data_IF_613267178976
#
_entry.id   IF_613267178976
#
_cell.length_a   1.000
_cell.length_b   1.000
_cell.length_c   1.000
_cell.angle_alpha   90.00
_cell.angle_beta   90.00
_cell.angle_gamma   90.00
#
_symmetry.space_group_name_H-M   'P 1'
#
loop_
_entity.id
_entity.type
_entity.pdbx_description
1 polymer ?
#
# COMPACT_ATOMS: atom_id res chain seq x y z
N UNK A 1 43.17 10.29 3.97
CA UNK A 1 42.71 11.56 3.91
C UNK A 1 42.10 12.00 2.60
N UNK A 2 41.04 12.96 3.17
CA UNK A 2 40.23 13.47 2.44
C UNK A 2 40.41 14.37 1.22
N UNK A 3 42.06 15.13 1.51
CA UNK A 3 43.14 15.81 0.49
C UNK A 3 43.86 15.12 -0.27
N UNK A 4 44.14 15.97 -1.48
CA UNK A 4 45.24 15.23 -2.37
C UNK A 4 46.54 15.92 -1.16
N UNK A 5 47.65 15.18 -1.38
CA UNK A 5 49.06 15.25 -0.86
C UNK A 5 49.60 16.96 -1.09
N UNK A 6 50.01 17.64 0.00
CA UNK A 6 50.22 18.73 -0.83
C UNK A 6 51.30 18.96 -1.96
N UNK A 7 51.41 20.16 -2.53
CA UNK A 7 52.85 19.94 -3.53
C UNK A 7 54.20 19.81 -3.09
N UNK A 8 55.37 19.24 -3.61
CA UNK A 8 56.59 19.25 -2.94
C UNK A 8 56.74 20.67 -2.61
N UNK A 9 56.98 20.95 -1.17
CA UNK A 9 57.99 21.90 -0.97
C UNK A 9 57.44 23.50 -1.59
N UNK A 10 55.91 23.73 -1.01
CA UNK A 10 55.39 25.30 -1.25
C UNK A 10 56.52 26.00 -0.39
N UNK A 11 57.42 26.62 -1.32
CA UNK A 11 58.42 27.76 -0.73
C UNK A 11 58.24 29.12 -0.06
N UNK A 12 56.85 28.75 -0.50
CA UNK A 12 56.15 30.31 0.53
C UNK A 12 54.27 30.36 0.80
N UNK A 13 53.91 30.55 1.81
CA UNK A 13 52.65 30.48 2.06
C UNK A 13 51.87 31.60 0.77
N UNK A 14 52.15 32.41 -0.08
CA UNK A 14 51.83 32.63 -1.15
C UNK A 14 51.64 32.03 -2.07
N UNK A 15 52.22 30.91 -2.57
CA UNK A 15 51.94 30.52 -3.48
C UNK A 15 50.66 29.96 -3.77
N UNK A 16 50.35 30.22 -5.13
CA UNK A 16 49.17 30.51 -6.03
C UNK A 16 48.28 29.09 -5.52
N UNK A 17 49.51 27.54 -6.26
CA UNK A 17 49.20 25.86 -5.92
C UNK A 17 48.93 26.18 -4.53
N UNK A 18 49.60 26.08 -3.55
CA UNK A 18 49.67 25.69 -2.62
C UNK A 18 47.66 26.41 -2.32
N UNK A 19 47.75 27.91 -1.99
CA UNK A 19 46.33 28.26 -1.78
C UNK A 19 45.31 27.60 -2.54
N UNK A 20 45.57 27.11 -3.59
CA UNK A 20 44.66 26.31 -4.59
C UNK A 20 44.72 24.67 -3.75
N UNK A 21 45.51 24.16 -3.46
CA UNK A 21 45.52 23.09 -2.33
C UNK A 21 44.75 23.22 -1.21
N UNK A 22 44.97 24.38 -0.30
CA UNK A 22 44.67 24.74 0.74
C UNK A 22 42.67 24.81 0.87
N UNK A 23 42.26 25.28 -0.47
CA UNK A 23 40.85 25.96 -0.69
C UNK A 23 40.47 24.47 -1.26
N UNK A 24 40.83 23.81 -1.67
CA UNK A 24 40.37 22.10 -1.96
C UNK A 24 40.01 21.03 -1.29
N UNK A 25 38.66 21.13 -0.88
CA UNK A 25 37.95 20.57 0.19
C UNK A 25 38.23 18.75 0.59
N UNK A 26 38.14 18.74 -1.18
CA UNK A 26 38.09 16.97 -1.32
C UNK A 26 39.47 16.58 -1.87
N UNK A 27 40.17 15.36 -1.67
CA UNK A 27 40.92 14.93 -2.85
C UNK A 27 40.14 14.31 -4.17
N UNK A 28 39.04 13.57 -3.38
CA UNK A 28 38.46 12.95 -4.83
C UNK A 28 37.39 13.54 -4.90
N UNK A 29 36.49 14.46 -6.10
CA UNK A 29 35.43 15.08 -6.30
C UNK A 29 34.29 13.98 -6.17
N UNK A 30 34.60 12.60 -6.09
CA UNK A 30 33.03 11.58 -5.95
C UNK A 30 33.20 11.10 -4.41
N UNK A 31 33.81 11.61 -3.53
CA UNK A 31 33.79 10.92 -2.26
C UNK A 31 32.07 11.35 -1.22
N UNK A 32 31.98 12.77 -2.14
CA UNK A 32 30.52 12.79 -1.13
C UNK A 32 29.33 11.38 -2.12
N UNK A 33 29.24 10.91 -3.04
CA UNK A 33 28.81 9.81 -3.62
C UNK A 33 29.20 8.64 -2.56
N UNK A 34 30.58 8.36 -2.10
CA UNK A 34 30.53 7.28 -0.84
C UNK A 34 29.95 7.57 0.15
N UNK A 35 29.86 8.73 0.67
CA UNK A 35 29.33 8.67 2.14
C UNK A 35 27.36 9.13 1.95
N UNK A 36 26.89 9.38 0.66
CA UNK A 36 25.53 9.07 0.15
C UNK A 36 24.89 7.82 0.47
N UNK A 37 26.39 6.77 -0.68
CA UNK A 37 25.78 5.52 -0.71
C UNK A 37 25.81 4.81 0.91
N UNK A 38 27.14 4.79 1.10
CA UNK A 38 26.79 4.28 3.25
C UNK A 38 25.51 4.95 3.93
N UNK A 39 25.42 5.61 3.99
CA UNK A 39 23.83 6.22 4.71
C UNK A 39 22.85 5.73 3.53
N UNK A 40 22.54 5.30 2.38
CA UNK A 40 21.88 4.96 1.99
C UNK A 40 21.70 3.40 2.18
N UNK A 41 22.63 2.59 2.40
CA UNK A 41 23.13 1.61 3.22
C UNK A 41 22.44 1.38 4.35
N UNK A 42 23.00 2.16 5.38
CA UNK A 42 22.50 2.08 6.36
C UNK A 42 20.81 2.08 6.35
N UNK A 43 19.76 2.64 5.83
CA UNK A 43 18.85 3.31 5.82
C UNK A 43 18.12 1.62 5.02
N UNK A 44 18.52 1.08 4.16
CA UNK A 44 18.24 -0.38 3.86
C UNK A 44 18.29 -0.87 4.97
N UNK A 45 19.11 -1.17 5.75
CA UNK A 45 19.30 -1.97 6.65
C UNK A 45 18.24 -1.90 7.80
N UNK A 46 17.66 -1.04 7.47
CA UNK A 46 16.98 -0.34 9.16
C UNK A 46 17.61 0.61 9.95
N UNK A 47 18.50 0.74 9.56
CA UNK A 47 19.91 1.56 10.61
C UNK A 47 19.09 3.01 10.27
N UNK A 48 18.15 3.51 10.56
CA UNK A 48 17.68 4.87 10.14
C UNK A 48 18.26 5.59 11.14
N UNK A 49 18.50 5.79 12.52
CA UNK A 49 18.83 6.64 13.43
C UNK A 49 20.33 7.34 12.95
N UNK A 50 21.50 6.28 12.25
CA UNK A 50 22.71 6.23 12.01
C UNK A 50 22.64 6.92 10.74
N UNK A 51 21.91 6.12 9.47
CA UNK A 51 21.75 6.89 8.35
C UNK A 51 21.04 8.38 8.25
N UNK A 52 19.98 9.02 9.25
CA UNK A 52 19.91 10.65 9.54
C UNK A 52 21.28 10.80 9.95
N UNK A 53 21.82 10.62 11.05
CA UNK A 53 23.46 11.27 11.35
C UNK A 53 24.39 10.98 10.14
N UNK A 54 24.40 10.38 9.41
CA UNK A 54 25.29 10.62 7.97
C UNK A 54 24.53 10.86 7.00
N UNK A 55 23.59 11.53 7.18
CA UNK A 55 22.95 12.58 5.97
C UNK A 55 23.43 13.97 6.45
N UNK A 56 22.91 14.05 8.17
CA UNK A 56 23.80 15.24 8.71
C UNK A 56 24.44 15.56 8.68
N UNK A 57 25.56 14.56 8.73
CA UNK A 57 27.00 15.08 8.67
C UNK A 57 27.52 15.46 7.36
N UNK A 58 27.07 15.12 6.28
CA UNK A 58 27.10 15.33 4.61
C UNK A 58 26.64 16.42 4.72
N UNK A 59 25.74 17.01 4.86
CA UNK A 59 24.69 18.65 4.85
C UNK A 59 25.83 19.45 5.17
N UNK A 60 26.28 19.27 6.40
CA UNK A 60 27.24 20.16 7.26
C UNK A 60 29.19 20.24 6.29
N UNK A 61 29.06 18.93 6.05
CA UNK A 61 30.26 18.83 4.85
C UNK A 61 30.22 19.92 3.65
N UNK A 62 29.00 19.14 3.15
CA UNK A 62 29.19 19.88 1.72
C UNK A 62 28.15 21.30 1.86
N UNK A 63 28.08 21.90 2.62
CA UNK A 63 27.25 23.35 3.14
C UNK A 63 27.18 23.90 1.92
N UNK A 64 28.25 24.12 1.27
CA UNK A 64 28.75 24.69 -0.34
C UNK A 64 27.84 24.61 -1.29
N UNK A 65 27.42 23.42 -1.39
CA UNK A 65 26.99 22.44 -2.85
C UNK A 65 25.53 22.27 -2.07
N UNK A 66 24.33 22.86 -3.11
CA UNK A 66 23.05 22.81 -2.48
C UNK A 66 22.65 22.00 -2.99
N UNK A 67 22.74 21.21 -3.82
CA UNK A 67 22.26 19.51 -4.68
C UNK A 67 22.91 18.55 -3.90
N UNK A 68 23.66 18.67 -3.07
CA UNK A 68 24.50 17.77 -2.20
C UNK A 68 23.68 17.77 -0.66
N UNK A 69 23.64 18.82 -0.61
CA UNK A 69 22.63 19.35 0.52
C UNK A 69 21.32 18.71 0.59
N UNK A 70 20.21 19.43 -0.80
CA UNK A 70 19.05 18.83 -0.81
C UNK A 70 19.14 17.00 -0.53
N UNK A 71 20.33 16.52 -1.60
CA UNK A 71 19.85 15.33 -1.44
C UNK A 71 20.07 14.65 -0.12
N UNK A 72 21.08 15.10 0.58
CA UNK A 72 20.92 14.66 2.26
C UNK A 72 19.82 14.82 2.64
N UNK A 73 18.87 16.12 2.85
CA UNK A 73 18.33 16.59 3.88
C UNK A 73 16.78 15.70 2.93
N UNK A 74 16.73 15.15 1.73
CA UNK A 74 15.85 14.14 1.20
C UNK A 74 15.42 13.08 1.99
N UNK A 75 17.03 12.46 2.32
CA UNK A 75 16.80 11.16 2.79
C UNK A 75 17.09 11.41 4.00
N UNK A 76 17.47 12.36 5.27
CA UNK A 76 17.28 12.49 6.31
C UNK A 76 15.45 12.44 6.85
N UNK A 77 14.86 13.33 5.71
CA UNK A 77 13.36 13.12 5.95
C UNK A 77 12.62 12.09 5.85
N UNK A 78 13.39 11.15 4.94
CA UNK A 78 13.17 10.04 4.80
C UNK A 78 13.35 9.11 6.31
N UNK A 79 14.35 8.67 6.62
CA UNK A 79 14.47 8.46 7.64
C UNK A 79 13.48 8.47 8.62
N UNK A 80 13.55 10.08 9.16
CA UNK A 80 12.88 10.69 10.21
C UNK A 80 11.72 10.07 9.94
N UNK A 81 10.48 10.03 8.72
CA UNK A 81 9.62 9.15 8.59
C UNK A 81 9.64 7.81 8.99
N UNK A 82 10.31 7.16 8.76
CA UNK A 82 10.42 5.56 9.26
C UNK A 82 10.56 5.54 10.40
N UNK A 83 11.07 6.14 11.23
CA UNK A 83 11.22 6.28 12.54
C UNK A 83 9.87 7.07 13.65
N UNK A 84 8.94 7.23 12.71
CA UNK A 84 7.59 8.71 12.97
C UNK A 84 7.72 9.85 14.07
N UNK A 85 9.00 10.53 13.21
CA UNK A 85 9.91 11.57 13.97
C UNK A 85 9.29 12.58 12.49
N UNK A 86 7.74 12.95 12.85
CA UNK A 86 7.26 13.71 11.72
C UNK A 86 7.62 15.06 11.90
N UNK A 87 7.69 15.74 13.01
CA UNK A 87 8.31 16.95 12.78
C UNK A 87 9.93 17.50 12.30
N UNK A 88 10.77 16.37 12.25
CA UNK A 88 11.92 16.65 12.35
C UNK A 88 12.18 16.10 10.42
N UNK A 89 10.85 15.41 10.11
CA UNK A 89 10.31 15.24 9.01
C UNK A 89 10.43 16.24 8.09
N UNK A 90 9.33 16.75 8.48
CA UNK A 90 8.77 18.32 7.96
C UNK A 90 9.87 19.37 8.06
N UNK A 91 10.60 19.63 9.11
CA UNK A 91 11.98 20.45 9.36
C UNK A 91 12.72 20.24 8.16
N UNK A 92 13.52 18.89 8.21
CA UNK A 92 14.19 18.52 6.29
C UNK A 92 13.80 19.13 5.53
N UNK A 93 12.67 18.60 5.32
CA UNK A 93 11.67 18.91 3.83
C UNK A 93 11.73 20.46 3.99
N UNK A 94 10.92 21.50 4.79
CA UNK A 94 10.63 22.67 4.71
C UNK A 94 12.46 23.45 4.34
N UNK A 95 13.21 23.24 4.50
CA UNK A 95 14.60 23.74 4.51
C UNK A 95 15.06 23.08 3.30
N UNK A 96 14.36 22.63 2.09
CA UNK A 96 14.94 22.12 1.04
C UNK A 96 13.81 23.79 0.31
N UNK A 97 14.41 24.97 -0.70
CA UNK A 97 14.44 25.65 -0.98
C UNK A 97 13.29 24.98 -2.36
N UNK A 98 11.99 24.84 -2.76
CA UNK A 98 11.44 24.56 -3.37
C UNK A 98 12.38 25.30 -4.50
N UNK A 99 12.35 26.66 -5.23
CA UNK A 99 12.96 27.20 -5.89
C UNK A 99 14.32 26.70 -6.11
N UNK A 100 15.23 26.75 -5.70
CA UNK A 100 16.44 25.61 -5.61
C UNK A 100 16.89 24.31 -5.92
N UNK A 101 15.69 23.84 -5.56
CA UNK A 101 15.69 22.19 -6.11
C UNK A 101 15.99 21.62 -7.03
N UNK A 102 17.19 21.00 -7.49
CA UNK A 102 17.24 20.49 -8.63
C UNK A 102 16.53 19.96 -9.65
N UNK A 103 16.31 19.97 -10.63
CA UNK A 103 15.16 18.79 -11.35
C UNK A 103 15.53 17.41 -11.30
N UNK A 104 17.03 17.36 -11.59
CA UNK A 104 16.35 15.79 -10.61
C UNK A 104 16.38 15.20 -10.01
N UNK A 105 16.17 15.98 -8.42
CA UNK A 105 16.64 15.96 -7.28
C UNK A 105 14.83 15.37 -6.95
N UNK A 106 13.85 16.74 -7.63
CA UNK A 106 12.25 16.70 -7.85
C UNK A 106 11.59 14.81 -7.52
N UNK A 107 11.88 13.90 -8.48
CA UNK A 107 11.41 13.12 -8.36
C UNK A 107 11.50 12.02 -6.70
N UNK A 108 12.51 12.29 -6.03
CA UNK A 108 13.02 11.81 -4.89
C UNK A 108 12.45 12.67 -3.91
N UNK A 109 12.37 14.18 -4.43
CA UNK A 109 12.01 14.66 -2.92
C UNK A 109 10.12 14.75 -2.87
N UNK A 110 9.55 14.62 -4.65
CA UNK A 110 8.44 14.11 -4.62
C UNK A 110 7.69 12.65 -3.12
N UNK A 111 8.88 11.66 -3.72
CA UNK A 111 8.72 10.44 -3.02
C UNK A 111 8.48 10.74 -1.67
N UNK A 112 9.94 11.12 -1.02
CA UNK A 112 9.97 11.41 0.53
C UNK A 112 8.68 12.24 1.04
N UNK A 113 8.46 13.34 0.28
CA UNK A 113 7.11 14.20 0.82
C UNK A 113 5.53 13.79 0.87
N UNK A 114 5.65 12.74 -0.50
CA UNK A 114 4.38 11.48 -0.38
C UNK A 114 4.74 10.80 0.69
N UNK A 115 5.34 10.02 1.23
CA UNK A 115 5.58 8.79 1.98
C UNK A 115 5.25 9.57 3.43
N UNK A 116 5.66 10.70 3.62
CA UNK A 116 5.51 11.40 5.21
C UNK A 116 4.26 11.58 5.26
N UNK A 117 3.41 12.24 3.91
CA UNK A 117 2.17 12.47 3.92
C UNK A 117 0.78 11.77 4.43
N UNK A 118 1.55 9.99 3.69
CA UNK A 118 0.68 9.09 3.75
C UNK A 118 1.10 8.48 5.17
N UNK A 119 2.39 8.62 5.62
CA UNK A 119 2.47 8.07 7.50
C UNK A 119 1.48 8.39 8.29
N UNK A 120 1.72 9.99 8.31
CA UNK A 120 0.49 10.90 8.56
C UNK A 120 -1.17 11.18 8.45
N UNK A 121 -1.57 9.54 7.32
CA UNK A 121 -2.79 9.41 6.34
C UNK A 121 -3.65 11.13 6.07
N UNK A 122 -2.51 11.51 5.51
CA UNK A 122 -2.75 13.21 5.04
C UNK A 122 -3.24 12.89 3.24
N UNK A 123 -4.10 11.50 3.27
CA UNK A 123 -3.83 11.22 1.90
C UNK A 123 -3.96 12.06 0.83
N UNK A 124 -5.14 12.80 0.69
CA UNK A 124 -5.31 14.28 -0.44
C UNK A 124 -4.53 14.68 -0.69
N UNK A 125 -3.61 15.11 0.20
CA UNK A 125 -2.65 15.94 0.14
C UNK A 125 -1.14 14.95 -0.77
N UNK A 126 -0.78 14.11 -0.23
CA UNK A 126 -0.20 13.50 -1.10
C UNK A 126 -0.42 12.54 -2.63
N UNK A 127 -1.48 12.53 -2.85
CA UNK A 127 -1.64 12.89 -4.29
C UNK A 127 -1.05 13.61 -5.51
N UNK A 128 -0.69 14.35 -5.42
CA UNK A 128 0.29 15.30 -6.18
C UNK A 128 1.12 14.95 -6.27
N UNK A 129 2.26 14.62 -5.16
CA UNK A 129 3.65 14.04 -4.68
C UNK A 129 3.63 13.08 -5.67
N UNK A 130 2.72 12.35 -5.23
CA UNK A 130 2.86 10.44 -6.13
C UNK A 130 2.15 10.28 -7.53
N UNK A 131 1.74 11.37 -7.74
CA UNK A 131 1.50 11.78 -9.29
C UNK A 131 3.05 12.38 -10.51
N UNK A 132 3.78 13.26 -9.37
CA UNK A 132 4.81 13.37 -9.62
C UNK A 132 5.86 12.43 -9.72
N UNK A 133 5.72 11.51 -8.74
CA UNK A 133 6.96 10.02 -8.48
C UNK A 133 6.65 9.26 -9.42
N UNK A 134 5.20 8.94 -9.49
CA UNK A 134 4.80 7.99 -10.58
C UNK A 134 4.81 8.50 -12.29
N UNK A 135 4.89 9.75 -12.82
CA UNK A 135 5.29 10.35 -13.91
C UNK A 135 7.05 10.01 -14.43
N UNK A 136 8.06 10.11 -13.04
CA UNK A 136 9.13 9.86 -13.21
C UNK A 136 10.03 8.76 -13.15
N UNK A 137 8.42 7.28 -12.75
CA UNK A 137 9.43 5.83 -12.62
C UNK A 137 9.58 5.77 -14.25
N UNK A 138 10.62 5.13 -14.39
CA UNK A 138 11.19 4.60 -15.57
C UNK A 138 10.70 2.69 -15.52
N UNK A 139 10.91 2.25 -14.01
CA UNK A 139 10.41 0.70 -13.74
C UNK A 139 9.30 0.32 -13.97
N UNK A 140 8.76 0.02 -15.03
CA UNK A 140 7.82 -0.89 -15.10
C UNK A 140 6.74 -1.65 -13.83
N UNK A 141 7.39 -2.32 -13.53
CA UNK A 141 7.12 -2.72 -11.89
C UNK A 141 6.87 -2.42 -10.92
N UNK A 142 7.61 -1.15 -11.01
CA UNK A 142 7.88 -0.46 -9.87
C UNK A 142 6.81 0.91 -9.64
N UNK A 143 6.25 1.12 -10.87
CA UNK A 143 5.50 1.70 -11.54
C UNK A 143 4.24 1.63 -11.69
N UNK A 144 3.87 0.20 -11.89
CA UNK A 144 2.86 -0.63 -11.47
C UNK A 144 2.61 -0.34 -9.83
N UNK A 145 3.23 -0.75 -9.35
CA UNK A 145 3.17 -0.57 -7.39
C UNK A 145 2.31 0.55 -7.30
N UNK A 146 2.84 1.48 -7.84
CA UNK A 146 3.23 3.43 -7.53
C UNK A 146 1.53 3.52 -7.86
N UNK A 147 1.22 3.26 -9.25
CA UNK A 147 -0.64 3.19 -9.41
C UNK A 147 -1.59 2.15 -8.71
N UNK A 148 -0.84 1.13 -8.35
CA UNK A 148 -1.81 0.57 -7.25
C UNK A 148 -1.74 1.15 -5.74
N UNK A 149 -1.04 1.87 -5.47
CA UNK A 149 -0.99 2.72 -4.12
C UNK A 149 -1.79 3.96 -4.41
N UNK A 150 -2.01 4.34 -5.21
CA UNK A 150 -2.55 5.73 -5.82
C UNK A 150 -4.00 5.54 -5.59
N UNK A 151 -4.26 3.95 -6.24
CA UNK A 151 -5.48 3.37 -6.40
C UNK A 151 -6.29 3.38 -4.93
N UNK A 152 -5.77 2.38 -3.95
CA UNK A 152 -6.15 2.36 -2.71
C UNK A 152 -5.82 4.04 -1.88
N UNK A 153 -5.48 5.16 -2.09
CA UNK A 153 -5.00 6.38 -1.62
C UNK A 153 -6.65 6.56 -2.01
N UNK A 154 -6.71 6.98 -3.50
CA UNK A 154 -8.54 7.27 -4.09
C UNK A 154 -9.22 6.79 -3.80
N UNK A 155 -9.15 5.59 -3.25
CA UNK A 155 -10.33 4.84 -2.29
C UNK A 155 -11.01 5.48 -1.29
N UNK A 156 -9.77 5.67 -0.33
CA UNK A 156 -9.75 5.90 1.33
C UNK A 156 -10.06 7.72 0.63
N UNK A 157 -9.49 8.17 0.04
CA UNK A 157 -10.38 9.34 -0.14
C UNK A 157 -11.79 10.12 -0.94
N UNK A 158 -12.72 8.38 -1.40
CA UNK A 158 -13.85 8.55 -1.95
C UNK A 158 -13.56 8.78 -3.36
N UNK A 159 -12.54 9.27 -3.86
CA UNK A 159 -12.53 9.43 -5.69
C UNK A 159 -12.53 8.29 -6.41
N UNK A 160 -13.94 7.23 -6.44
CA UNK A 160 -13.65 5.58 -6.62
C UNK A 160 -13.42 6.03 -8.75
N UNK A 161 -13.69 6.94 -9.01
CA UNK A 161 -13.64 6.92 -10.55
C UNK A 161 -12.23 7.27 -10.58
N UNK A 162 -11.00 7.81 -10.14
CA UNK A 162 -9.84 8.15 -10.30
C UNK A 162 -9.42 6.70 -9.57
N UNK A 163 -9.68 6.00 -8.64
CA UNK A 163 -9.15 4.60 -8.37
C UNK A 163 -9.29 3.69 -9.79
N UNK A 164 -10.11 3.85 -9.99
CA UNK A 164 -10.76 2.17 -10.93
C UNK A 164 -9.74 2.65 -11.93
N UNK A 165 -9.43 3.99 -12.56
CA UNK A 165 -8.07 4.58 -13.43
C UNK A 165 -6.56 3.98 -12.91
N UNK A 166 -6.34 4.33 -11.63
CA UNK A 166 -5.18 3.87 -11.16
C UNK A 166 -4.92 2.44 -11.30
N UNK A 167 -6.18 1.43 -10.49
CA UNK A 167 -5.72 0.36 -11.33
C UNK A 167 -5.58 -0.15 -12.58
N UNK A 168 -6.25 0.68 -12.97
CA UNK A 168 -6.37 0.14 -14.47
C UNK A 168 -5.18 0.42 -15.67
N UNK A 169 -4.50 1.37 -15.06
CA UNK A 169 -2.87 1.71 -15.05
C UNK A 169 -1.81 1.06 -14.41
N UNK A 170 -1.85 0.21 -13.14
CA UNK A 170 -0.93 -0.56 -12.85
C UNK A 170 -1.21 -1.86 -13.34
N UNK A 171 -2.29 -2.31 -13.77
CA UNK A 171 -2.50 -3.48 -15.10
C UNK A 171 -1.63 -3.45 -16.23
N UNK A 172 -1.95 -2.34 -16.75
CA UNK A 172 -1.13 -1.69 -17.96
C UNK A 172 0.21 -2.02 -18.21
N UNK A 173 0.81 -2.16 -17.07
CA UNK A 173 2.53 -2.04 -16.88
C UNK A 173 2.86 -3.36 -16.77
N UNK A 174 1.86 -4.67 -16.86
CA UNK A 174 2.62 -5.87 -16.97
C UNK A 174 3.06 -6.10 -15.37
N UNK A 175 2.44 -5.51 -14.33
CA UNK A 175 3.15 -6.57 -13.13
C UNK A 175 3.36 -7.93 -13.06
N UNK A 176 3.92 -8.58 -11.65
CA UNK A 176 3.59 -10.18 -11.49
C UNK A 176 2.29 -10.17 -11.26
N UNK A 177 1.93 -11.40 -11.12
CA UNK A 177 0.68 -11.61 -11.72
C UNK A 177 -0.33 -11.64 -10.64
N UNK A 178 0.24 -11.83 -9.03
CA UNK A 178 -0.51 -11.31 -7.50
C UNK A 178 -0.65 -9.93 -7.84
N UNK A 179 -0.35 -8.95 -8.19
CA UNK A 179 -0.47 -7.94 -8.15
C UNK A 179 -1.46 -6.87 -9.39
N UNK A 180 -1.37 -7.88 -10.09
CA UNK A 180 -2.52 -7.73 -11.60
C UNK A 180 -3.55 -8.21 -10.78
N UNK A 181 -3.42 -9.45 -9.84
CA UNK A 181 -4.72 -10.06 -9.55
C UNK A 181 -5.79 -9.16 -8.44
N UNK A 182 -4.69 -8.65 -7.40
CA UNK A 182 -5.39 -7.58 -6.50
C UNK A 182 -5.60 -6.55 -7.34
N UNK A 183 -5.03 -5.97 -8.31
CA UNK A 183 -5.71 -4.68 -8.89
C UNK A 183 -6.99 -4.96 -9.71
N UNK A 184 -7.21 -6.05 -10.06
CA UNK A 184 -8.37 -6.53 -10.71
C UNK A 184 -9.59 -6.34 -9.78
N UNK A 185 -9.00 -7.46 -8.64
CA UNK A 185 -9.86 -7.39 -7.57
C UNK A 185 -10.25 -6.17 -6.74
N UNK A 186 -9.13 -5.54 -6.60
CA UNK A 186 -9.76 -3.75 -5.78
C UNK A 186 -10.41 -3.18 -7.11
N UNK A 187 -10.22 -3.19 -8.50
CA UNK A 187 -11.33 -2.76 -9.45
C UNK A 187 -12.81 -2.65 -9.34
N UNK A 188 -12.87 -4.21 -8.99
CA UNK A 188 -14.26 -4.39 -9.24
C UNK A 188 -14.93 -3.84 -7.71
N UNK A 189 -14.36 -3.61 -6.28
CA UNK A 189 -14.94 -2.51 -5.82
C UNK A 189 -15.55 -1.29 -6.02
N UNK A 190 -14.72 -0.93 -6.60
CA UNK A 190 -14.83 0.54 -7.29
C UNK A 190 -15.60 0.69 -9.21
N UNK A 191 -15.62 -0.04 -9.54
CA UNK A 191 -16.15 -0.51 -10.64
C UNK A 191 -17.46 0.32 -11.49
N UNK A 192 -17.41 1.29 -12.28
CA UNK A 192 -18.30 2.09 -12.59
C UNK A 192 -19.23 1.58 -13.58
N UNK A 193 -20.25 1.97 -13.52
CA UNK A 193 -21.66 1.36 -14.14
C UNK A 193 -21.57 1.35 -15.56
N UNK A 194 -21.96 -0.40 -16.32
CA UNK A 194 -22.18 -0.30 -17.64
C UNK A 194 -20.72 -0.97 -17.95
N UNK A 195 -19.26 -1.28 -16.78
CA UNK A 195 -18.76 -1.83 -17.10
C UNK A 195 -18.77 -3.36 -16.45
N UNK A 196 -19.51 -4.25 -15.56
CA UNK A 196 -19.50 -5.27 -14.81
C UNK A 196 -20.12 -5.80 -15.74
N UNK A 197 -20.35 -6.48 -16.61
CA UNK A 197 -21.12 -7.78 -17.44
C UNK A 197 -19.83 -8.13 -17.90
N UNK A 198 -19.14 -6.92 -18.66
CA UNK A 198 -17.69 -7.19 -19.51
C UNK A 198 -16.27 -8.07 -18.27
N UNK A 199 -16.81 -6.99 -17.25
CA UNK A 199 -15.51 -7.68 -16.68
C UNK A 199 -16.01 -9.01 -15.54
N UNK A 200 -17.44 -9.40 -15.20
CA UNK A 200 -17.88 -10.79 -15.39
C UNK A 200 -17.59 -11.90 -15.66
N UNK A 201 -17.52 -11.87 -17.16
CA UNK A 201 -17.08 -12.60 -18.18
C UNK A 201 -15.30 -12.75 -18.41
N UNK A 202 -14.74 -11.32 -18.29
CA UNK A 202 -13.25 -11.79 -18.04
C UNK A 202 -13.03 -12.80 -16.67
N UNK A 203 -13.34 -12.35 -15.70
CA UNK A 203 -13.22 -13.10 -14.59
C UNK A 203 -13.12 -14.64 -14.53
N UNK A 204 -14.84 -14.84 -14.87
CA UNK A 204 -15.05 -16.34 -15.23
C UNK A 204 -14.37 -16.85 -16.46
N UNK A 205 -13.70 -16.47 -17.11
CA UNK A 205 -12.76 -16.84 -17.94
C UNK A 205 -11.23 -16.89 -17.04
N UNK A 206 -11.06 -16.65 -16.18
CA UNK A 206 -9.79 -15.95 -15.21
C UNK A 206 -10.03 -17.54 -14.65
N UNK A 207 -11.42 -17.71 -13.87
CA UNK A 207 -11.49 -18.88 -12.89
C UNK A 207 -11.42 -20.23 -13.94
N UNK A 208 -11.71 -19.92 -15.22
CA UNK A 208 -11.74 -21.55 -15.90
C UNK A 208 -10.24 -21.73 -16.33
N UNK A 209 -9.47 -20.71 -15.85
CA UNK A 209 -7.85 -21.44 -16.17
C UNK A 209 -7.11 -22.02 -15.24
N UNK A 210 -6.44 -23.38 -15.35
CA UNK A 210 -5.96 -24.23 -14.64
C UNK A 210 -4.76 -22.91 -13.93
N UNK A 211 -3.88 -22.47 -14.35
CA UNK A 211 -3.06 -21.26 -13.61
C UNK A 211 -3.88 -21.09 -12.54
N UNK A 212 -4.80 -20.30 -12.62
CA UNK A 212 -5.02 -19.97 -11.24
C UNK A 212 -5.83 -20.29 -10.53
N UNK A 213 -5.98 -21.62 -10.62
CA UNK A 213 -6.11 -22.33 -9.16
C UNK A 213 -6.31 -22.32 -7.96
N UNK A 214 -5.21 -21.66 -7.40
CA UNK A 214 -4.70 -21.29 -6.67
C UNK A 214 -5.70 -19.91 -5.46
N UNK A 215 -6.12 -19.06 -7.02
CA UNK A 215 -6.56 -17.91 -6.95
C UNK A 215 -7.72 -17.83 -7.17
N UNK A 216 -8.74 -18.90 -7.37
CA UNK A 216 -9.88 -19.33 -7.54
C UNK A 216 -10.91 -18.13 -6.69
N UNK A 217 -10.88 -18.83 -4.97
CA UNK A 217 -11.67 -17.93 -4.39
C UNK A 217 -11.83 -16.44 -4.57
N UNK A 218 -10.40 -15.91 -4.36
CA UNK A 218 -10.10 -14.24 -5.13
C UNK A 218 -10.99 -13.90 -6.28
N UNK A 219 -10.56 -14.72 -7.15
CA UNK A 219 -11.35 -14.34 -8.72
C UNK A 219 -13.45 -14.26 -7.99
N UNK A 220 -13.51 -15.75 -7.40
CA UNK A 220 -15.00 -15.63 -7.43
C UNK A 220 -15.67 -14.51 -6.19
N UNK A 221 -14.96 -14.09 -5.32
CA UNK A 221 -14.88 -13.32 -4.07
C UNK A 221 -15.14 -11.43 -5.81
N UNK A 222 -14.20 -11.44 -6.06
CA UNK A 222 -14.39 -10.14 -6.70
C UNK A 222 -15.76 -10.32 -8.17
N UNK A 223 -16.28 -11.58 -8.38
CA UNK A 223 -17.28 -11.05 -9.00
C UNK A 223 -18.58 -11.35 -8.20
N UNK A 224 -18.52 -11.48 -6.97
CA UNK A 224 -19.31 -11.55 -6.09
C UNK A 224 -19.94 -10.22 -5.52
N UNK A 225 -18.44 -9.43 -5.52
CA UNK A 225 -18.39 -7.98 -5.31
C UNK A 225 -19.18 -7.04 -6.76
N UNK A 226 -19.02 -7.19 -7.80
CA UNK A 226 -19.73 -6.58 -8.81
C UNK A 226 -21.10 -7.21 -8.77
N UNK A 227 -21.41 -7.98 -8.08
CA UNK A 227 -23.18 -8.50 -8.30
C UNK A 227 -23.46 -7.72 -7.19
N UNK A 228 -22.82 -7.73 -5.99
CA UNK A 228 -23.00 -6.73 -4.61
C UNK A 228 -23.15 -5.10 -5.11
N UNK A 229 -22.41 -4.37 -6.10
CA UNK A 229 -22.45 -3.23 -6.74
C UNK A 229 -23.64 -3.25 -7.43
N UNK A 230 -24.43 -3.97 -8.44
CA UNK A 230 -25.45 -4.60 -9.23
C UNK A 230 -26.74 -4.27 -8.28
N UNK A 231 -26.83 -4.79 -6.72
CA UNK A 231 -27.79 -4.94 -5.93
C UNK A 231 -28.26 -6.36 -6.18
N UNK A 232 -27.96 -7.48 -6.74
CA UNK A 232 -27.77 -8.82 -7.18
C UNK A 232 -27.57 -9.78 -5.99
N UNK A 233 -28.17 -9.67 -4.85
CA UNK A 233 -28.12 -10.10 -3.64
C UNK A 233 -27.54 -11.66 -3.98
N UNK A 234 -28.18 -12.06 -4.36
CA UNK A 234 -28.83 -13.27 -4.72
C UNK A 234 -27.80 -13.88 -5.14
N UNK A 235 -27.22 -13.34 -6.61
CA UNK A 235 -25.95 -14.43 -7.23
C UNK A 235 -24.96 -13.84 -6.76
N UNK A 236 -24.41 -12.72 -6.00
CA UNK A 236 -23.03 -12.41 -5.25
C UNK A 236 -23.27 -13.53 -3.99
N UNK A 237 -24.09 -13.85 -3.49
CA UNK A 237 -24.26 -14.92 -2.29
C UNK A 237 -23.60 -16.57 -2.83
N UNK A 238 -24.45 -16.27 -4.57
CA UNK A 238 -23.88 -18.11 -4.87
C UNK A 238 -22.40 -17.90 -5.36
N UNK A 239 -21.83 -16.46 -5.95
CA UNK A 239 -20.70 -16.24 -6.12
C UNK A 239 -19.31 -16.73 -5.34
N UNK A 240 -19.84 -16.26 -3.66
CA UNK A 240 -19.20 -15.95 -2.26
C UNK A 240 -19.16 -17.58 -2.07
N UNK A 241 -20.15 -18.18 -2.01
CA UNK A 241 -20.26 -19.70 -1.82
C UNK A 241 -18.82 -20.59 -2.76
N UNK A 242 -18.96 -20.18 -3.47
CA UNK A 242 -18.43 -20.99 -4.90
C UNK A 242 -16.90 -20.39 -4.73
N UNK A 243 -16.45 -19.34 -4.10
CA UNK A 243 -15.20 -18.95 -3.91
C UNK A 243 -15.18 -19.77 -2.46
N UNK A 244 -15.99 -19.57 -1.42
CA UNK A 244 -15.40 -20.10 -0.32
C UNK A 244 -15.24 -21.58 -0.28
N UNK A 245 -15.73 -22.61 -1.21
CA UNK A 245 -15.26 -23.88 -1.42
C UNK A 245 -14.42 -24.34 -2.65
N UNK A 246 -13.61 -23.31 -3.29
CA UNK A 246 -12.53 -23.80 -4.22
C UNK A 246 -11.44 -22.97 -3.75
N UNK A 247 -11.63 -22.55 -2.34
CA UNK A 247 -10.45 -22.26 -2.03
C UNK A 247 -9.42 -22.96 -1.25
N UNK A 248 -8.47 -23.68 -1.65
CA UNK A 248 -7.16 -24.35 -1.81
C UNK A 248 -6.32 -24.31 -0.47
N UNK A 249 -6.65 -22.90 0.19
CA UNK A 249 -5.60 -22.49 1.32
C UNK A 249 -6.11 -22.46 2.20
N UNK A 250 -7.53 -22.61 2.71
CA UNK A 250 -8.52 -22.48 3.28
C UNK A 250 -7.33 -20.75 4.72
N UNK A 251 -7.33 -20.11 3.68
CA UNK A 251 -6.66 -18.55 4.67
C UNK A 251 -7.05 -17.69 4.87
N UNK A 252 -6.42 -16.06 5.24
CA UNK A 252 -7.47 -15.53 5.21
C UNK A 252 -8.37 -14.37 4.18
N UNK A 253 -8.07 -15.08 3.04
CA UNK A 253 -8.98 -15.05 1.14
C UNK A 253 -10.48 -15.70 2.36
N UNK A 254 -10.45 -16.90 2.71
CA UNK A 254 -11.24 -17.50 2.35
C UNK A 254 -12.17 -16.63 3.57
N UNK A 255 -11.15 -16.21 4.49
CA UNK A 255 -12.62 -15.52 5.92
C UNK A 255 -12.69 -14.60 5.46
N UNK A 256 -12.17 -13.70 4.65
CA UNK A 256 -12.98 -12.37 4.26
C UNK A 256 -14.51 -12.78 3.22
N UNK A 257 -14.21 -13.76 2.29
CA UNK A 257 -15.80 -13.78 1.52
C UNK A 257 -16.49 -14.70 2.88
N UNK A 258 -15.85 -15.20 4.00
CA UNK A 258 -16.60 -15.62 4.63
C UNK A 258 -17.47 -15.00 5.36
N UNK A 259 -17.02 -13.15 5.53
CA UNK A 259 -17.10 -12.27 6.90
C UNK A 259 -18.53 -11.57 5.94
N UNK A 260 -18.39 -11.45 4.35
CA UNK A 260 -19.18 -10.65 3.88
C UNK A 260 -20.73 -11.73 3.52
N UNK A 261 -20.43 -12.96 3.41
CA UNK A 261 -21.43 -13.75 3.04
C UNK A 261 -22.26 -13.28 4.56
N UNK A 262 -21.33 -13.38 6.07
CA UNK A 262 -21.89 -13.50 7.18
C UNK A 262 -22.58 -11.69 7.31
N UNK A 263 -21.82 -10.80 6.89
CA UNK A 263 -22.73 -9.78 6.50
C UNK A 263 -23.98 -9.32 5.67
N UNK A 264 -24.41 -10.05 4.66
CA UNK A 264 -25.32 -10.09 3.72
C UNK A 264 -26.15 -11.29 4.73
N UNK A 265 -26.15 -12.00 5.04
CA UNK A 265 -27.25 -13.18 5.82
C UNK A 265 -27.79 -12.38 7.12
N UNK A 266 -26.62 -11.48 7.76
CA UNK A 266 -27.19 -10.66 8.73
C UNK A 266 -28.17 -9.82 8.75
N UNK A 267 -27.41 -9.12 7.67
CA UNK A 267 -28.95 -7.77 6.60
C UNK A 267 -30.35 -8.32 6.17
N UNK A 268 -30.31 -9.85 6.20
CA UNK A 268 -31.12 -10.92 5.88
C UNK A 268 -32.02 -11.46 6.07
N UNK A 269 -31.61 -11.21 8.02
CA UNK A 269 -32.07 -11.90 9.32
C UNK A 269 -31.80 -13.15 9.34
N UNK A 270 -31.39 -13.60 8.51
CA UNK A 270 -30.90 -15.38 8.47
C UNK A 270 -29.80 -15.33 9.14
N UNK A 271 -30.15 -15.32 10.79
CA UNK A 271 -29.33 -15.23 11.95
C UNK A 271 -28.53 -16.89 11.75
N UNK A 272 -28.80 -17.86 11.68
CA UNK A 272 -28.13 -19.29 11.19
C UNK A 272 -27.30 -19.57 10.11
N UNK A 273 -26.99 -18.90 9.37
CA UNK A 273 -26.14 -18.61 7.84
C UNK A 273 -25.34 -17.97 8.57
N UNK A 274 -25.78 -17.05 8.88
CA UNK A 274 -24.81 -15.55 9.80
C UNK A 274 -23.37 -15.75 10.63
N UNK A 275 -24.01 -17.02 11.72
CA UNK A 275 -23.52 -17.56 12.73
C UNK A 275 -22.43 -18.28 11.89
N UNK A 276 -22.62 -18.95 10.97
CA UNK A 276 -22.22 -20.27 10.41
C UNK A 276 -20.90 -19.99 9.86
N UNK A 277 -20.60 -18.56 9.27
CA UNK A 277 -20.30 -17.75 8.38
C UNK A 277 -18.75 -17.05 9.19
N UNK A 278 -19.36 -16.11 10.35
CA UNK A 278 -18.91 -15.69 11.01
C UNK A 278 -17.84 -16.83 12.22
N UNK A 279 -18.33 -17.70 12.38
CA UNK A 279 -17.54 -18.64 13.41
C UNK A 279 -16.73 -19.39 12.74
N UNK A 280 -16.95 -19.79 10.73
CA UNK A 280 -15.71 -20.03 10.40
C UNK A 280 -14.80 -19.21 9.75
N UNK A 281 -15.15 -17.97 9.95
CA UNK A 281 -14.37 -16.90 9.57
C UNK A 281 -13.14 -16.12 10.66
N UNK A 282 -13.58 -16.24 12.28
CA UNK A 282 -12.68 -16.30 13.00
C UNK A 282 -11.63 -16.88 13.38
N UNK A 283 -11.64 -18.19 13.02
CA UNK A 283 -10.71 -19.46 12.62
C UNK A 283 -10.24 -18.89 11.46
N UNK A 284 -10.18 -17.97 10.58
CA UNK A 284 -9.09 -17.90 9.25
C UNK A 284 -8.44 -16.86 8.99
N UNK A 285 -8.99 -15.61 10.20
CA UNK A 285 -8.47 -14.09 9.83
C UNK A 285 -7.67 -14.28 11.50
N UNK A 286 -6.27 -13.14 10.81
CA UNK A 286 -5.52 -12.94 12.15
C UNK A 286 -6.61 -11.78 13.21
N UNK A 287 -6.31 -11.67 14.68
CA UNK A 287 -6.94 -10.95 15.62
C UNK A 287 -6.32 -9.55 15.69
N UNK A 288 -5.00 -9.00 13.76
CA UNK A 288 -4.99 -8.00 14.30
C UNK A 288 -5.41 -7.31 13.17
N UNK A 289 -6.62 -7.71 12.24
CA UNK A 289 -7.76 -7.54 11.08
C UNK A 289 -8.78 -6.18 11.90
N UNK A 290 -8.60 -5.59 11.08
CA UNK A 290 -9.72 -3.76 11.43
C UNK A 290 -10.62 -4.22 12.12
N UNK A 291 -11.53 -5.63 11.43
CA UNK A 291 -12.75 -5.61 11.89
C UNK A 291 -13.11 -6.87 12.78
N UNK A 292 -11.68 -7.35 13.30
CA UNK A 292 -11.77 -8.85 13.98
C UNK A 292 -12.92 -8.56 15.60
N UNK A 293 -12.28 -7.54 16.15
CA UNK A 293 -13.34 -7.32 17.55
C UNK A 293 -14.92 -7.34 17.29
N UNK A 294 -14.81 -6.82 16.49
CA UNK A 294 -16.65 -6.38 15.94
C UNK A 294 -17.41 -7.73 15.47
N UNK A 295 -16.71 -8.40 14.40
CA UNK A 295 -17.09 -10.00 14.29
C UNK A 295 -16.72 -11.09 15.32
N UNK A 296 -15.91 -10.88 16.33
CA UNK A 296 -15.97 -11.97 17.34
C UNK A 296 -17.20 -11.97 18.24
N UNK A 297 -17.41 -10.49 18.76
CA UNK A 297 -18.80 -10.12 19.20
C UNK A 297 -19.64 -10.31 18.54
N UNK A 298 -19.97 -10.18 17.22
CA UNK A 298 -21.02 -10.31 16.74
C UNK A 298 -21.03 -12.42 17.06
N UNK A 299 -20.45 -12.59 16.77
CA UNK A 299 -20.48 -14.61 16.40
C UNK A 299 -20.64 -14.56 17.66
N UNK A 300 -20.19 -14.33 18.88
CA UNK A 300 -20.51 -14.63 20.52
C UNK A 300 -22.19 -14.35 20.81
N UNK A 301 -22.51 -13.26 20.18
CA UNK A 301 -24.31 -12.97 20.69
C UNK A 301 -24.97 -13.92 19.51
N UNK A 302 -24.39 -14.39 18.39
CA UNK A 302 -25.14 -15.30 17.41
C UNK A 302 -24.92 -16.57 18.14
N UNK A 303 -23.97 -16.77 18.67
CA UNK A 303 -23.79 -18.47 19.48
C UNK A 303 -25.32 -18.73 20.65
N UNK A 304 -25.29 -17.66 21.29
CA UNK A 304 -26.51 -17.38 21.98
C UNK A 304 -27.96 -17.35 21.26
N UNK A 305 -28.20 -16.42 20.53
CA UNK A 305 -29.21 -16.25 19.71
C UNK A 305 -29.63 -17.45 18.64
N UNK A 306 -29.04 -17.95 17.84
CA UNK A 306 -29.27 -19.12 17.05
C UNK A 306 -29.83 -20.33 17.87
N UNK A 307 -29.99 -20.34 19.31
CA UNK A 307 -29.97 -21.29 19.59
C UNK A 307 -31.63 -21.53 19.92
N UNK A 308 -32.10 -20.22 20.25
CA UNK A 308 -33.71 -20.09 20.13
C UNK A 308 -34.54 -19.89 18.95
N UNK A 309 -33.66 -19.04 18.23
CA UNK A 309 -34.49 -19.27 16.57
C UNK A 309 -34.83 -20.38 16.11
N UNK A 310 -33.37 -21.82 16.35
CA UNK A 310 -33.64 -22.52 15.85
C UNK A 310 -34.93 -23.84 16.51
N UNK A 311 -34.85 -23.13 17.59
CA UNK A 311 -36.20 -23.56 19.09
C UNK A 311 -37.83 -23.10 18.48
N UNK A 312 -37.67 -21.92 18.15
CA UNK A 312 -38.80 -21.39 17.29
C UNK A 312 -39.15 -21.33 16.55
N UNK A 313 -38.48 -21.98 15.24
CA UNK A 313 -38.68 -22.52 13.77
C UNK A 313 -39.05 -24.01 14.10
N UNK A 314 -38.57 -24.89 14.96
CA UNK A 314 -39.18 -25.60 15.60
C UNK A 314 -40.37 -26.22 15.67
N UNK A 315 -40.28 -24.87 16.60
CA UNK A 315 -41.79 -25.03 17.03
C UNK A 315 -42.99 -24.57 16.05
N UNK A 316 -42.71 -23.57 15.36
CA UNK A 316 -43.86 -23.12 14.33
C UNK A 316 -43.80 -24.00 13.40
N UNK A 317 -43.24 -25.14 13.04
CA UNK A 317 -42.71 -25.85 12.07
C UNK A 317 -43.54 -27.51 12.85
N UNK A 318 -44.14 -27.64 14.11
CA UNK A 318 -44.28 -28.66 14.79
C UNK A 318 -46.02 -28.14 14.44
N UNK A 319 -46.36 -27.11 15.02
CA UNK A 319 -47.61 -26.39 15.48
C UNK A 319 -48.00 -26.56 13.16
N UNK A 320 -47.49 -25.76 12.64
CA UNK A 320 -47.44 -26.32 11.20
C UNK A 320 -48.33 -27.69 11.00
N UNK A 321 -47.43 -28.18 11.08
CA UNK A 321 -47.39 -30.13 10.99
C UNK A 321 -48.98 -30.49 11.83
N UNK A 322 -49.42 -30.01 12.68
CA UNK A 322 -50.93 -30.46 13.57
C UNK A 322 -51.82 -29.65 13.05
N UNK A 323 -51.55 -28.75 12.46
CA UNK A 323 -52.86 -27.85 11.79
C UNK A 323 -52.86 -28.59 10.14
N UNK A 324 -52.20 -29.34 10.00
CA UNK A 324 -52.39 -30.76 8.56
C UNK A 324 -53.35 -31.30 9.15
#
# INVERSE_FOLDING_TARGET
SIKKKPPRKPSKRNDPKYKRWMAQKEYNPFLHNAWMLMGKAQFQKGEFLEAAATFSYISRLYATDPKIVADARIWMARCYTEMDWFYDAEDALEKINNDSLPKELEPSHSAAYGNYLLRQKRFKEAIPYLITTIKNEKRKKQKAREYYLLGQIYEETGDFAQSYQAYAKAIKQNPPYELELNARIKQTEVIPPGKAEKTIKLLHRMARNKKNAEYQDQIYYAIGNIYITKQDTANAIKQYHLGAEKSTRNGIEKGIILLRLGDIYWAQANYVEAQKCYSEAIGLIDKDYPEYAKVNKRSEVLDELVTYVVSVELQDSLQHLATL
#
